data_IF_104639551407
#
_entry.id   IF_104639551407
#
_cell.length_a   1.000
_cell.length_b   1.000
_cell.length_c   1.000
_cell.angle_alpha   90.00
_cell.angle_beta   90.00
_cell.angle_gamma   90.00
#
_symmetry.space_group_name_H-M   'P 1'
#
loop_
_entity.id
_entity.type
_entity.pdbx_description
1 polymer ?
#
# COMPACT_ATOMS: atom_id res chain seq x y z
N UNK A 1 14.86 55.44 14.99
CA UNK A 1 15.08 53.64 14.67
C UNK A 1 14.38 53.13 14.40
N UNK A 2 14.66 52.61 12.95
CA UNK A 2 13.64 52.41 11.91
C UNK A 2 12.85 50.81 11.63
N UNK A 3 11.82 51.19 11.78
CA UNK A 3 10.72 50.01 11.79
C UNK A 3 10.87 48.83 10.54
N UNK A 4 11.81 49.03 9.82
CA UNK A 4 11.73 47.83 8.45
C UNK A 4 13.05 46.78 8.54
N UNK A 5 13.67 46.45 10.10
CA UNK A 5 14.00 45.28 10.13
C UNK A 5 13.18 44.47 10.65
N UNK A 6 12.16 44.39 10.81
CA UNK A 6 10.99 42.97 11.58
C UNK A 6 10.43 42.14 10.76
N UNK A 7 10.15 42.69 9.18
CA UNK A 7 9.67 41.73 8.44
C UNK A 7 9.96 40.65 7.75
N UNK A 8 11.76 41.04 8.00
CA UNK A 8 12.13 39.89 6.68
C UNK A 8 12.76 38.57 7.39
N UNK A 9 12.51 38.72 8.98
CA UNK A 9 12.76 37.21 9.76
C UNK A 9 11.86 36.39 9.60
N UNK A 10 10.41 37.16 9.43
CA UNK A 10 9.20 36.27 9.37
C UNK A 10 9.16 35.31 7.96
N UNK A 11 9.55 35.23 6.99
CA UNK A 11 8.99 34.49 5.47
C UNK A 11 10.29 33.82 5.91
N UNK A 12 11.43 33.71 6.48
CA UNK A 12 12.28 32.75 6.42
C UNK A 12 12.03 31.22 7.50
N UNK A 13 11.27 31.26 8.02
CA UNK A 13 10.45 30.65 9.18
C UNK A 13 9.57 29.76 8.78
N UNK A 14 8.72 30.38 7.76
CA UNK A 14 7.41 29.70 7.06
C UNK A 14 8.01 28.60 6.50
N UNK A 15 9.30 28.74 5.70
CA UNK A 15 9.88 27.73 4.07
C UNK A 15 10.46 26.26 5.05
N UNK A 16 10.79 26.47 6.46
CA UNK A 16 11.70 25.49 7.01
C UNK A 16 10.22 24.60 7.52
N UNK A 17 9.36 24.63 7.49
CA UNK A 17 8.06 24.10 8.21
C UNK A 17 7.67 23.08 7.16
N UNK A 18 7.45 23.28 5.55
CA UNK A 18 6.93 22.74 4.84
C UNK A 18 7.84 21.86 4.09
N UNK A 19 9.53 21.47 4.20
CA UNK A 19 10.06 20.45 3.49
C UNK A 19 9.71 19.19 4.71
N UNK A 20 9.75 19.80 5.81
CA UNK A 20 9.61 18.30 6.60
C UNK A 20 8.78 17.52 7.16
N UNK A 21 7.23 18.38 6.39
CA UNK A 21 6.10 17.49 6.47
C UNK A 21 5.53 17.16 5.60
N UNK A 22 6.40 16.91 3.81
CA UNK A 22 6.85 16.25 2.83
C UNK A 22 7.85 15.03 2.96
N UNK A 23 8.40 15.35 3.97
CA UNK A 23 9.89 14.16 3.91
C UNK A 23 9.05 13.20 5.09
N UNK A 24 8.53 13.86 5.84
CA UNK A 24 7.55 12.90 7.00
C UNK A 24 6.27 12.18 6.71
N UNK A 25 5.80 12.54 5.32
CA UNK A 25 4.57 11.99 4.61
C UNK A 25 4.98 10.73 3.54
N UNK A 26 6.22 10.93 3.11
CA UNK A 26 7.01 10.00 1.94
C UNK A 26 6.97 8.98 3.15
N UNK A 27 7.81 9.24 4.17
CA UNK A 27 8.45 8.12 5.16
C UNK A 27 7.02 7.76 5.36
N UNK A 28 5.68 7.79 5.85
CA UNK A 28 4.81 7.18 6.58
C UNK A 28 4.20 6.50 5.28
N UNK A 29 3.64 7.05 4.08
CA UNK A 29 3.40 6.60 3.01
C UNK A 29 4.24 5.06 2.33
N UNK A 30 5.75 5.19 2.51
CA UNK A 30 6.65 3.85 2.55
C UNK A 30 6.23 3.13 3.41
N UNK A 31 6.25 3.38 4.67
CA UNK A 31 5.64 2.65 5.58
C UNK A 31 4.71 1.70 5.02
N UNK A 32 3.44 2.32 5.22
CA UNK A 32 2.07 1.61 4.82
C UNK A 32 2.23 1.03 2.86
N UNK A 33 3.57 1.19 2.27
CA UNK A 33 3.51 0.30 1.12
C UNK A 33 4.27 -1.00 1.93
N UNK A 34 5.07 -0.86 2.44
CA UNK A 34 5.96 -2.15 3.15
C UNK A 34 5.43 -2.93 3.93
N UNK A 35 4.27 -2.15 4.99
CA UNK A 35 2.99 -2.86 5.64
C UNK A 35 2.06 -3.98 4.57
N UNK A 36 2.03 -3.28 3.60
CA UNK A 36 0.70 -4.01 2.51
C UNK A 36 1.77 -4.86 2.14
N UNK A 37 3.17 -5.56 1.62
CA UNK A 37 3.18 -6.53 1.68
C UNK A 37 3.74 -7.18 2.63
N UNK A 38 4.60 -7.13 3.94
CA UNK A 38 4.73 -8.01 5.37
C UNK A 38 3.51 -8.44 5.39
N UNK A 39 1.79 -7.79 5.38
CA UNK A 39 1.08 -8.46 6.36
C UNK A 39 0.38 -9.39 5.10
N UNK A 40 0.61 -9.71 3.79
CA UNK A 40 0.29 -11.03 3.36
C UNK A 40 -0.32 -12.23 4.24
N UNK A 41 0.54 -12.34 5.44
CA UNK A 41 0.25 -13.60 5.89
C UNK A 41 -0.98 -13.34 7.29
N UNK A 42 -1.04 -11.95 7.28
CA UNK A 42 -2.46 -11.53 7.95
C UNK A 42 -3.34 -10.40 7.29
N UNK A 43 -4.14 -10.97 6.94
CA UNK A 43 -5.06 -10.11 5.52
C UNK A 43 -6.13 -9.22 7.12
N UNK A 44 -6.68 -9.73 8.03
CA UNK A 44 -6.93 -8.91 9.14
C UNK A 44 -6.99 -7.35 9.11
N UNK A 45 -5.03 -7.62 9.72
CA UNK A 45 -3.97 -6.63 9.98
C UNK A 45 -4.15 -6.17 8.60
N UNK A 46 -3.95 -6.43 7.32
CA UNK A 46 -3.91 -5.75 6.10
C UNK A 46 -4.48 -4.79 6.10
N UNK A 47 -5.93 -5.08 5.86
CA UNK A 47 -7.37 -4.76 6.10
C UNK A 47 -7.05 -3.44 6.88
N UNK A 48 -6.42 -3.02 8.05
CA UNK A 48 -6.60 -1.83 8.48
C UNK A 48 -5.46 -0.73 7.64
N UNK A 49 -4.73 -0.92 6.66
CA UNK A 49 -4.24 -0.43 5.79
C UNK A 49 -5.27 0.16 5.08
N UNK A 50 -6.25 -0.32 4.57
CA UNK A 50 -7.41 0.18 3.56
C UNK A 50 -8.63 1.15 4.27
N UNK A 51 -9.17 1.76 3.09
CA UNK A 51 -10.35 2.77 3.38
C UNK A 51 -11.37 1.82 3.04
N UNK A 52 -12.25 1.77 3.88
CA UNK A 52 -13.65 0.79 3.47
C UNK A 52 -14.30 1.18 2.20
N UNK A 53 -13.78 2.14 1.26
CA UNK A 53 -14.46 2.92 0.03
C UNK A 53 -13.61 2.47 -0.91
N UNK A 54 -12.70 1.44 -0.53
CA UNK A 54 -11.50 1.07 -1.42
C UNK A 54 -12.04 0.66 -2.66
N UNK A 55 -11.27 1.18 -3.75
CA UNK A 55 -11.16 0.19 -5.17
C UNK A 55 -10.42 -0.70 -5.36
N UNK A 56 -10.93 -1.70 -5.59
CA UNK A 56 -9.76 -3.26 -6.03
C UNK A 56 -9.82 -3.09 -7.89
N UNK A 57 -8.65 -3.41 -8.33
CA UNK A 57 -8.73 -4.12 -9.72
C UNK A 57 -7.69 -5.19 -10.09
N UNK A 58 -7.73 -6.58 -10.37
CA UNK A 58 -6.93 -7.22 -10.38
C UNK A 58 -7.89 -8.30 -11.22
N UNK A 59 -7.02 -8.95 -12.12
CA UNK A 59 -7.52 -9.93 -13.15
C UNK A 59 -8.18 -9.81 -14.21
N UNK A 60 -8.45 -8.49 -13.93
CA UNK A 60 -9.92 -8.00 -15.44
C UNK A 60 -11.13 -7.48 -14.48
N UNK A 61 -10.90 -7.48 -13.35
CA UNK A 61 -12.43 -7.82 -12.40
C UNK A 61 -11.82 -6.56 -11.11
N UNK A 62 -12.91 -5.87 -11.07
CA UNK A 62 -13.26 -4.40 -10.35
C UNK A 62 -14.02 -5.07 -9.08
N UNK A 63 -13.39 -4.28 -8.20
CA UNK A 63 -13.99 -4.39 -6.86
C UNK A 63 -14.55 -3.27 -5.58
N UNK A 64 -15.60 -3.16 -5.11
CA UNK A 64 -15.84 -1.52 -4.75
C UNK A 64 -16.61 -1.57 -3.36
N UNK A 65 -16.65 -3.38 -2.77
CA UNK A 65 -16.68 -3.65 -1.62
C UNK A 65 -15.56 -4.28 -0.74
N UNK A 66 -14.78 -3.52 0.08
CA UNK A 66 -13.76 -3.57 0.68
C UNK A 66 -14.17 -5.09 1.70
N UNK A 67 -15.13 -4.82 2.31
CA UNK A 67 -14.93 -5.41 3.53
C UNK A 67 -15.76 -6.96 2.62
N UNK A 68 -16.14 -6.92 1.75
CA UNK A 68 -16.80 -8.24 0.61
C UNK A 68 -15.31 -8.79 -0.06
N UNK A 69 -14.58 -8.00 -0.27
CA UNK A 69 -13.61 -8.49 -0.68
C UNK A 69 -12.41 -9.13 0.18
N UNK A 70 -12.22 -8.33 1.41
CA UNK A 70 -11.24 -8.70 2.69
C UNK A 70 -12.15 -10.80 2.61
N UNK A 71 -13.67 -10.41 2.94
CA UNK A 71 -13.84 -11.44 3.57
C UNK A 71 -13.87 -12.64 2.44
N UNK A 72 -13.91 -12.64 1.68
CA UNK A 72 -13.78 -13.64 0.37
C UNK A 72 -12.28 -14.07 0.23
N UNK A 73 -11.38 -13.30 0.63
CA UNK A 73 -9.41 -13.44 0.47
C UNK A 73 -9.55 -14.23 1.32
N UNK A 74 -9.97 -14.01 2.78
CA UNK A 74 -9.68 -15.12 4.27
C UNK A 74 -10.31 -15.78 3.47
N UNK A 75 -12.14 -16.02 3.57
CA UNK A 75 -12.40 -17.80 3.54
C UNK A 75 -11.61 -18.29 2.26
N UNK A 76 -11.30 -17.88 1.05
CA UNK A 76 -10.38 -18.83 0.53
C UNK A 76 -9.35 -19.35 0.73
N UNK A 77 -8.04 -18.51 1.24
CA UNK A 77 -7.33 -19.03 2.22
C UNK A 77 -7.67 -20.10 3.25
N UNK A 78 -8.75 -20.04 3.79
CA UNK A 78 -8.82 -20.89 5.15
C UNK A 78 -9.38 -21.85 4.13
N UNK A 79 -9.95 -21.77 3.42
CA UNK A 79 -10.60 -23.21 2.50
C UNK A 79 -8.94 -23.51 1.71
N UNK A 80 -8.40 -23.03 0.92
CA UNK A 80 -7.09 -23.83 0.51
C UNK A 80 -6.47 -24.61 2.14
N UNK A 81 -6.25 -24.19 2.96
CA UNK A 81 -5.82 -24.37 3.91
C UNK A 81 -5.99 -25.53 4.64
N UNK A 82 -7.43 -25.56 4.59
CA UNK A 82 -8.01 -26.72 5.02
C UNK A 82 -8.01 -28.07 4.27
N UNK A 83 -7.74 -27.51 2.51
CA UNK A 83 -7.53 -28.62 2.36
C UNK A 83 -6.24 -29.07 1.96
N UNK A 84 -5.19 -28.73 2.08
CA UNK A 84 -3.82 -28.58 2.10
C UNK A 84 -3.41 -28.82 3.58
N UNK A 85 -4.21 -29.48 4.71
CA UNK A 85 -4.14 -29.91 6.12
C UNK A 85 -3.04 -28.80 6.80
N UNK A 86 -2.68 -27.42 6.57
CA UNK A 86 -2.00 -26.54 7.02
C UNK A 86 -1.72 -25.79 6.64
N UNK A 87 -1.36 -24.25 7.21
CA UNK A 87 -1.04 -23.27 6.81
C UNK A 87 -0.09 -22.91 5.31
N UNK A 88 -0.86 -22.07 4.84
CA UNK A 88 -0.06 -21.37 3.33
C UNK A 88 0.81 -20.28 3.90
N UNK A 89 2.03 -19.93 3.56
CA UNK A 89 3.09 -19.26 3.38
C UNK A 89 3.13 -18.25 2.37
N UNK A 90 3.05 -17.11 2.76
CA UNK A 90 3.06 -16.22 1.49
C UNK A 90 4.04 -15.13 1.86
N UNK A 91 5.12 -14.88 0.87
CA UNK A 91 6.29 -14.29 1.28
C UNK A 91 6.03 -12.63 -0.50
N UNK A 92 6.28 -11.65 -0.16
CA UNK A 92 5.96 -11.05 -0.78
C UNK A 92 7.34 -9.86 -0.81
N UNK A 93 7.58 -9.70 -1.59
CA UNK A 93 8.78 -8.88 -2.03
C UNK A 93 8.30 -7.63 -2.66
N UNK A 94 8.66 -5.96 -2.54
CA UNK A 94 8.49 -4.63 -2.86
C UNK A 94 10.15 -4.55 -3.54
N UNK A 95 9.78 -3.82 -4.78
CA UNK A 95 10.84 -3.61 -5.40
C UNK A 95 10.68 -2.14 -6.30
N UNK A 96 11.60 -1.37 -6.47
CA UNK A 96 11.47 0.43 -6.89
C UNK A 96 10.09 0.72 -6.71
N UNK A 97 10.09 1.35 -5.51
CA UNK A 97 8.57 2.31 -5.32
C UNK A 97 9.02 2.87 -5.44
N UNK A 98 8.07 3.83 -6.44
CA UNK A 98 8.04 5.13 -6.48
C UNK A 98 7.17 5.75 -6.13
N UNK A 99 6.95 6.73 -5.56
CA UNK A 99 5.99 7.87 -4.61
C UNK A 99 5.69 9.37 -5.11
N UNK A 100 4.52 9.39 -5.46
CA UNK A 100 4.27 11.25 -6.10
C UNK A 100 3.21 11.81 -4.80
N UNK A 101 3.41 12.50 -3.81
CA UNK A 101 2.66 13.17 -2.89
C UNK A 101 1.56 14.51 -3.41
N UNK A 102 0.73 14.52 -3.43
CA UNK A 102 -0.29 15.94 -4.00
C UNK A 102 -1.12 16.31 -2.56
N UNK A 103 -0.63 16.83 -1.92
CA UNK A 103 -1.07 17.07 -0.61
C UNK A 103 -1.41 16.00 0.31
N UNK A 104 -3.00 15.56 0.46
CA UNK A 104 -3.50 14.45 1.45
C UNK A 104 -3.83 13.21 0.50
N UNK A 105 -3.22 13.66 -1.08
CA UNK A 105 -2.98 12.31 -1.55
C UNK A 105 -1.75 11.88 -2.25
N UNK A 106 -1.67 10.47 -2.08
CA UNK A 106 0.03 9.98 -2.62
C UNK A 106 -0.75 8.98 -3.75
N UNK A 107 0.38 8.84 -4.52
CA UNK A 107 0.26 7.74 -5.29
C UNK A 107 1.43 7.06 -5.67
N UNK A 108 1.42 5.68 -5.57
CA UNK A 108 2.77 4.92 -5.70
C UNK A 108 2.52 4.02 -6.75
N UNK A 109 3.88 3.14 -7.26
CA UNK A 109 3.49 2.20 -7.85
C UNK A 109 5.35 1.19 -7.94
N UNK A 110 4.93 -0.07 -7.79
CA UNK A 110 5.86 -1.15 -7.11
C UNK A 110 5.91 -2.23 -8.23
N UNK A 111 7.29 -2.58 -8.36
CA UNK A 111 6.42 -4.22 -8.76
C UNK A 111 6.90 -4.91 -7.60
N UNK A 112 5.59 -5.66 -7.24
CA UNK A 112 5.49 -7.09 -6.66
C UNK A 112 5.68 -8.54 -7.00
N UNK A 113 6.42 -9.09 -5.82
CA UNK A 113 7.02 -10.68 -6.32
C UNK A 113 5.99 -10.92 -5.14
N UNK A 114 5.38 -12.14 -5.30
CA UNK A 114 4.16 -12.92 -4.60
C UNK A 114 4.72 -14.30 -4.94
N UNK A 115 5.14 -15.01 -3.79
CA UNK A 115 5.60 -16.63 -3.86
C UNK A 115 4.42 -17.07 -2.32
N UNK A 116 3.91 -18.04 -2.95
CA UNK A 116 3.26 -18.86 -2.36
C UNK A 116 3.67 -19.90 -1.75
N UNK A 117 3.82 -20.16 -0.59
CA UNK A 117 4.15 -22.02 0.10
C UNK A 117 3.02 -22.92 0.46
N UNK A 118 2.02 -23.08 0.07
CA UNK A 118 1.54 -24.30 0.13
C UNK A 118 1.49 -25.37 1.35
N UNK A 119 0.75 -25.92 1.95
CA UNK A 119 1.53 -27.09 3.55
C UNK A 119 1.65 -27.85 2.03
N UNK A 120 2.97 -28.81 2.53
CA UNK A 120 3.03 -30.04 1.86
C UNK A 120 3.26 -29.88 0.60
N UNK A 121 3.03 -28.83 -0.25
CA UNK A 121 2.98 -29.26 -1.85
C UNK A 121 4.20 -28.36 -2.50
N UNK A 122 4.60 -28.48 -3.36
CA UNK A 122 5.64 -27.35 -4.34
C UNK A 122 4.86 -25.59 -3.98
N UNK A 123 5.96 -24.51 -3.62
CA UNK A 123 5.71 -23.89 -3.65
C UNK A 123 5.29 -23.30 -5.69
N UNK A 124 4.55 -21.77 -5.41
CA UNK A 124 4.08 -21.72 -7.06
C UNK A 124 4.55 -20.18 -6.38
N UNK A 125 5.55 -20.17 -7.35
CA UNK A 125 6.10 -18.35 -7.76
C UNK A 125 5.35 -17.91 -8.78
N UNK A 126 4.15 -16.78 -8.52
CA UNK A 126 4.08 -16.31 -9.15
C UNK A 126 4.66 -15.38 -10.15
N UNK A 127 4.81 -14.85 -11.51
CA UNK A 127 5.29 -13.71 -12.23
C UNK A 127 4.77 -12.56 -11.10
N UNK A 128 6.20 -11.60 -11.44
CA UNK A 128 5.49 -10.46 -11.01
C UNK A 128 4.67 -9.04 -11.34
N UNK A 129 4.33 -8.52 -10.72
CA UNK A 129 3.08 -7.73 -10.88
C UNK A 129 3.45 -6.31 -10.59
N UNK A 130 3.19 -5.23 -11.90
CA UNK A 130 2.80 -3.68 -11.10
C UNK A 130 1.75 -3.62 -10.29
N UNK A 131 1.82 -2.69 -9.29
CA UNK A 131 0.89 -2.47 -8.20
C UNK A 131 0.96 -1.23 -8.01
N UNK A 132 -0.20 -0.42 -8.64
CA UNK A 132 -0.59 1.42 -8.15
C UNK A 132 -1.28 1.32 -7.18
N UNK A 133 -0.42 2.10 -6.15
CA UNK A 133 -1.62 2.33 -4.84
C UNK A 133 -1.97 3.82 -4.81
N UNK A 134 -3.16 4.41 -4.73
CA UNK A 134 -3.70 5.80 -4.22
C UNK A 134 -4.04 5.70 -3.10
N UNK A 135 -3.38 6.28 -2.45
CA UNK A 135 -3.21 6.54 -0.49
C UNK A 135 -4.10 7.79 -0.33
N UNK A 136 -4.84 8.12 1.00
CA UNK A 136 -5.80 9.16 1.27
C UNK A 136 -4.97 9.59 2.61
N UNK A 137 -4.29 11.08 2.73
CA UNK A 137 -4.30 11.18 4.31
C UNK A 137 -5.48 11.24 4.80
N UNK A 138 -5.61 10.52 6.04
CA UNK A 138 -7.14 10.77 7.25
C UNK A 138 -6.72 11.11 8.84
N UNK A 139 -6.39 12.34 9.56
CA UNK A 139 -5.77 12.83 10.00
C UNK A 139 -4.75 12.84 10.20
N UNK A 140 -3.99 11.64 10.87
CA UNK A 140 -2.48 11.31 10.71
C UNK A 140 -1.96 10.35 10.15
N UNK A 141 -3.01 9.20 9.00
CA UNK A 141 -2.76 8.14 8.74
C UNK A 141 -2.95 8.25 7.23
N UNK A 142 -2.08 7.26 6.59
CA UNK A 142 -2.34 7.07 4.72
C UNK A 142 -2.68 5.70 4.86
N UNK A 143 -3.94 6.03 4.42
CA UNK A 143 -5.38 4.50 3.95
C UNK A 143 -5.01 4.58 2.31
N UNK A 144 -5.02 3.07 2.23
CA UNK A 144 -4.89 3.13 0.56
C UNK A 144 -6.53 2.69 0.16
N UNK A 145 -6.78 3.74 -1.04
CA UNK A 145 -8.19 4.10 -1.37
C UNK A 145 -8.28 3.65 -2.53
N UNK A 146 -6.97 3.20 -3.77
CA UNK A 146 -7.39 2.22 -4.87
C UNK A 146 -6.09 1.39 -4.71
N UNK A 147 -6.44 0.56 -5.03
CA UNK A 147 -5.32 -0.72 -5.79
C UNK A 147 -5.18 -1.12 -7.12
N UNK A 148 -4.26 -0.96 -8.00
CA UNK A 148 -4.70 -1.54 -9.08
C UNK A 148 -3.46 -2.70 -9.68
N UNK A 149 -3.37 -4.19 -9.83
CA UNK A 149 -2.75 -4.87 -10.08
C UNK A 149 -2.62 -5.76 -11.42
N UNK A 150 -1.59 -5.10 -12.18
CA UNK A 150 -1.18 -6.14 -13.63
C UNK A 150 -0.24 -6.88 -14.15
N UNK A 151 0.02 -7.44 -14.59
CA UNK A 151 0.98 -7.95 -15.22
C UNK A 151 2.19 -7.12 -15.73
N UNK A 152 3.21 -7.53 -15.22
CA UNK A 152 4.84 -7.56 -15.85
C UNK A 152 4.98 -7.66 -17.26
N UNK A 153 5.39 -6.81 -18.20
CA UNK A 153 5.61 -7.94 -19.40
C UNK A 153 4.59 -8.22 -20.50
N UNK A 154 3.25 -7.60 -20.49
CA UNK A 154 1.59 -8.22 -20.76
C UNK A 154 2.09 -7.82 -21.78
N UNK A 155 2.14 -8.45 -23.64
CA UNK A 155 1.40 -8.88 -24.67
C UNK A 155 1.25 -10.03 -25.01
#
# INVERSE_FOLDING_TARGET
MSLKHITAILVLTGMLFSSNTLADDLSDVMKVIQQYGDLENDLAAQAKLMRSDRVYISGGARQTDEAKNMANQITGRQAGESLNGGKTIFVTMIEDPEVSIYGKTAVASFVRWWQVYPHRKPSNLSPPTWVTLVLVKEKSKWLIAHTHISGVGGN
#
